data_IF_819694708679
#
_entry.id   IF_819694708679
#
_cell.length_a   1.000
_cell.length_b   1.000
_cell.length_c   1.000
_cell.angle_alpha   90.00
_cell.angle_beta   90.00
_cell.angle_gamma   90.00
#
_symmetry.space_group_name_H-M   'P 1'
#
loop_
_entity.id
_entity.type
_entity.pdbx_description
1 polymer ?
#
# COMPACT_ATOMS: atom_id res chain seq x y z
N UNK A 1 1.55 5.38 4.28
CA UNK A 1 2.79 4.92 3.75
C UNK A 1 3.07 5.91 2.65
N UNK A 2 4.56 6.22 3.14
CA UNK A 2 5.51 7.16 2.39
C UNK A 2 6.35 6.27 1.45
N UNK A 3 6.84 6.11 0.10
CA UNK A 3 7.39 5.36 -0.79
C UNK A 3 9.45 5.67 -0.65
N UNK A 4 9.79 4.56 -0.94
CA UNK A 4 11.30 5.07 -1.05
C UNK A 4 11.53 5.95 -2.15
N UNK A 5 12.21 7.42 -2.47
CA UNK A 5 11.99 8.29 -3.45
C UNK A 5 11.28 9.24 -3.45
N UNK A 6 10.18 9.29 -2.52
CA UNK A 6 9.30 10.05 -2.08
C UNK A 6 10.01 10.81 -0.93
N UNK A 7 10.43 10.31 -0.44
CA UNK A 7 10.84 11.04 1.09
C UNK A 7 12.72 10.13 0.85
N UNK A 8 13.64 10.64 1.78
CA UNK A 8 14.30 10.10 1.71
C UNK A 8 15.34 9.14 2.12
N UNK A 9 16.15 8.15 1.88
CA UNK A 9 16.60 6.69 2.47
C UNK A 9 16.60 7.25 3.58
N UNK A 10 16.95 7.78 4.70
CA UNK A 10 17.44 8.38 5.71
C UNK A 10 16.08 8.13 6.78
N UNK A 11 15.42 8.89 6.06
CA UNK A 11 13.62 9.23 6.74
C UNK A 11 13.11 7.99 6.69
N UNK A 12 13.20 7.23 5.49
CA UNK A 12 12.58 5.93 5.00
C UNK A 12 13.35 5.21 6.11
N UNK A 13 14.03 4.26 6.31
CA UNK A 13 14.84 3.59 7.20
C UNK A 13 14.96 4.25 8.77
N UNK A 14 15.04 5.11 8.93
CA UNK A 14 14.43 5.73 10.43
C UNK A 14 13.30 5.48 11.14
N UNK A 15 11.87 5.67 9.68
CA UNK A 15 10.43 5.07 10.19
C UNK A 15 10.63 3.75 10.88
N UNK A 16 11.21 2.36 9.64
CA UNK A 16 11.19 1.35 9.67
C UNK A 16 12.37 1.23 11.24
N UNK A 17 12.79 1.57 11.30
CA UNK A 17 13.88 0.98 13.01
C UNK A 17 12.75 1.25 13.66
N UNK A 18 12.27 2.59 13.33
CA UNK A 18 11.79 3.08 15.07
C UNK A 18 10.45 2.30 15.10
N UNK A 19 9.46 1.77 14.05
CA UNK A 19 8.38 1.10 14.01
C UNK A 19 8.89 -0.95 14.16
N UNK A 20 10.08 -1.17 14.18
CA UNK A 20 10.08 -2.36 14.35
C UNK A 20 11.03 -2.11 15.91
N UNK A 21 11.61 -1.29 16.36
CA UNK A 21 11.96 -1.27 18.12
C UNK A 21 10.50 -1.02 19.01
N UNK A 22 9.60 -0.36 18.06
CA UNK A 22 8.30 -0.41 18.77
C UNK A 22 7.57 -1.58 18.65
N UNK A 23 7.82 -2.61 18.14
CA UNK A 23 6.63 -3.52 17.84
C UNK A 23 5.93 -3.62 17.13
N UNK A 24 5.84 -2.39 15.90
CA UNK A 24 4.55 -2.12 15.47
C UNK A 24 4.94 -2.59 13.78
N UNK A 25 4.49 -1.79 12.63
CA UNK A 25 4.78 -2.01 11.07
C UNK A 25 4.87 -1.19 10.52
N UNK A 26 5.78 -0.88 9.94
CA UNK A 26 5.68 -0.01 8.80
C UNK A 26 5.73 -0.15 7.49
N UNK A 27 5.41 0.43 6.34
CA UNK A 27 4.85 0.04 5.31
C UNK A 27 5.96 0.70 4.50
N UNK A 28 6.27 -0.20 2.83
CA UNK A 28 7.55 -0.04 2.03
C UNK A 28 7.11 0.81 1.55
N UNK A 29 5.42 1.63 1.19
CA UNK A 29 5.09 2.43 0.16
C UNK A 29 4.72 1.89 -0.91
N UNK A 30 4.97 2.31 -2.19
CA UNK A 30 5.00 1.82 -3.77
C UNK A 30 6.03 2.02 -4.26
N UNK A 31 7.16 2.15 -3.75
CA UNK A 31 8.71 2.01 -3.84
C UNK A 31 9.58 0.95 -3.77
N UNK A 32 8.92 -0.26 -3.53
CA UNK A 32 9.50 -1.43 -3.39
C UNK A 32 11.21 -1.69 -1.78
N UNK A 33 11.69 -2.13 -1.63
CA UNK A 33 13.29 -2.44 -0.80
C UNK A 33 14.34 -2.66 -1.32
N UNK A 34 15.15 -1.67 -1.04
CA UNK A 34 16.75 -2.16 -1.36
C UNK A 34 17.09 -4.00 -0.43
N UNK A 35 17.92 -4.27 -1.56
CA UNK A 35 18.43 -5.76 -0.96
C UNK A 35 19.21 -5.45 0.43
N UNK A 36 19.81 -4.50 0.79
CA UNK A 36 20.43 -4.04 1.87
C UNK A 36 19.62 -4.12 2.86
N UNK A 37 18.44 -3.93 2.53
CA UNK A 37 17.04 -3.42 3.72
C UNK A 37 16.54 -5.02 4.20
N UNK A 38 16.56 -5.56 3.22
CA UNK A 38 15.96 -6.91 3.72
C UNK A 38 17.16 -7.89 4.25
N UNK A 39 18.58 -7.63 3.71
CA UNK A 39 19.29 -8.15 4.60
C UNK A 39 19.56 -7.58 6.06
N UNK A 40 18.96 -6.48 6.41
CA UNK A 40 18.66 -6.25 7.84
C UNK A 40 17.61 -6.81 8.47
N UNK A 41 16.50 -7.64 8.42
CA UNK A 41 16.05 -8.33 9.18
C UNK A 41 16.30 -9.30 10.03
N UNK A 42 16.03 -8.78 11.17
CA UNK A 42 15.85 -9.57 11.99
C UNK A 42 17.57 -9.30 13.07
N UNK A 43 17.68 -8.45 12.55
CA UNK A 43 19.45 -7.75 13.04
C UNK A 43 19.61 -6.98 14.07
N UNK A 44 20.12 -6.23 14.98
CA UNK A 44 20.08 -5.39 15.73
C UNK A 44 19.70 -3.65 15.05
N UNK A 45 19.87 -3.74 13.84
CA UNK A 45 19.63 -2.39 12.89
C UNK A 45 18.97 -3.05 11.64
N UNK A 46 17.70 -3.28 12.54
CA UNK A 46 16.46 -4.18 11.21
C UNK A 46 15.92 -3.08 10.50
N UNK A 47 15.87 -2.66 9.23
CA UNK A 47 15.57 -1.42 8.38
C UNK A 47 14.63 -2.05 7.65
N UNK A 48 14.17 -3.58 8.36
CA UNK A 48 13.10 -4.03 6.85
C UNK A 48 11.84 -3.47 7.43
N UNK A 49 10.84 -3.15 6.57
CA UNK A 49 9.79 -2.99 6.91
C UNK A 49 8.53 -4.29 6.71
N UNK A 50 8.23 -4.14 7.73
CA UNK A 50 7.36 -5.40 8.00
C UNK A 50 5.59 -5.32 6.86
N UNK A 51 5.17 -4.52 6.19
CA UNK A 51 4.36 -4.15 5.26
C UNK A 51 5.03 -3.72 3.87
N UNK A 52 4.47 -4.55 3.00
CA UNK A 52 5.29 -4.92 1.88
C UNK A 52 4.07 -4.44 0.59
N UNK A 53 3.94 -3.03 0.38
CA UNK A 53 3.36 -2.59 -0.51
C UNK A 53 3.56 -3.12 -2.03
N UNK A 54 2.00 -3.55 -2.54
CA UNK A 54 1.78 -3.86 -3.95
C UNK A 54 1.19 -2.99 -5.18
N UNK A 55 1.49 -1.81 -5.51
CA UNK A 55 0.50 -0.81 -6.18
C UNK A 55 0.38 -1.64 -8.00
N UNK A 56 -0.13 -0.70 -8.46
CA UNK A 56 -0.51 -0.80 -9.66
C UNK A 56 1.00 -0.85 -10.86
N UNK A 57 1.85 -0.25 -10.54
CA UNK A 57 2.91 0.25 -11.36
C UNK A 57 3.82 -0.92 -11.04
N UNK A 58 3.84 -2.19 -9.54
CA UNK A 58 4.97 -3.19 -9.20
C UNK A 58 5.90 -3.04 -9.45
N UNK A 59 6.72 -1.54 -9.04
CA UNK A 59 8.15 -1.17 -8.66
C UNK A 59 8.45 -2.01 -7.73
N UNK A 60 9.78 -2.27 -7.80
CA UNK A 60 10.57 -3.11 -6.76
C UNK A 60 9.82 -4.70 -6.29
N UNK A 61 8.81 -5.29 -6.73
CA UNK A 61 7.99 -6.13 -6.22
C UNK A 61 9.16 -7.30 -6.96
N UNK A 62 9.13 -7.97 -6.62
CA UNK A 62 10.23 -9.34 -6.76
C UNK A 62 9.66 -10.44 -5.70
N UNK A 63 10.01 -11.93 -5.60
CA UNK A 63 9.89 -12.71 -5.36
C UNK A 63 10.58 -12.69 -3.78
N UNK A 64 11.84 -12.11 -3.48
CA UNK A 64 12.49 -11.66 -2.29
C UNK A 64 11.82 -10.36 -1.65
N UNK A 65 10.78 -9.97 -2.21
CA UNK A 65 10.55 -8.47 -1.40
C UNK A 65 9.45 -9.22 -0.59
N UNK A 66 8.50 -10.27 -1.65
CA UNK A 66 7.28 -10.49 -0.84
C UNK A 66 7.32 -11.78 0.07
N UNK A 67 8.57 -12.19 -0.22
CA UNK A 67 8.90 -13.81 0.92
C UNK A 67 9.33 -12.96 2.27
N UNK A 68 9.58 -11.64 2.27
CA UNK A 68 10.01 -10.90 3.25
C UNK A 68 9.29 -10.38 3.91
N UNK A 69 7.75 -10.22 3.65
CA UNK A 69 7.11 -9.27 4.05
C UNK A 69 6.31 -9.93 5.35
N UNK A 70 5.73 -9.33 6.98
CA UNK A 70 4.69 -9.60 7.54
C UNK A 70 3.37 -9.67 7.16
N UNK A 71 3.65 -8.58 6.39
CA UNK A 71 1.65 -8.40 5.37
C UNK A 71 2.25 -7.85 4.37
N UNK A 72 1.40 -8.23 3.35
CA UNK A 72 1.73 -7.52 1.74
C UNK A 72 0.23 -6.81 1.60
N UNK A 73 0.47 -5.51 1.49
CA UNK A 73 -0.92 -4.59 1.08
C UNK A 73 -0.70 -4.52 -0.16
N UNK A 74 -2.50 -4.89 -0.94
CA UNK A 74 -2.56 -4.26 -2.46
C UNK A 74 -3.13 -2.83 -2.19
N UNK A 75 -2.24 -1.91 -3.26
CA UNK A 75 -3.06 -0.24 -2.92
C UNK A 75 -3.65 -0.16 -4.11
N UNK A 76 -5.19 -0.49 -4.20
CA UNK A 76 -5.92 -0.02 -4.91
C UNK A 76 -6.07 0.96 -5.77
N UNK A 77 -5.51 2.67 -4.40
CA UNK A 77 -5.55 3.86 -4.31
C UNK A 77 -5.15 4.52 -3.39
N UNK A 78 -5.80 5.67 -3.82
CA UNK A 78 -4.83 6.56 -2.25
C UNK A 78 -6.08 8.11 -1.82
N UNK A 79 -6.21 8.12 -0.73
CA UNK A 79 -6.87 8.44 -0.57
C UNK A 79 -7.47 10.25 -0.79
N UNK A 80 -5.52 10.35 -0.39
CA UNK A 80 -5.45 11.94 -0.92
C UNK A 80 -5.50 12.73 -2.33
N UNK A 81 -5.73 11.50 -3.48
CA UNK A 81 -5.59 11.70 -4.69
C UNK A 81 -6.83 10.54 -5.59
N UNK A 82 -7.70 10.39 -5.31
CA UNK A 82 -8.62 8.99 -5.90
C UNK A 82 -8.49 9.58 -6.83
N UNK A 83 -8.47 8.36 -7.71
CA UNK A 83 -8.37 8.45 -9.30
C UNK A 83 -7.25 8.95 -9.96
N UNK A 84 -6.07 9.22 -9.62
CA UNK A 84 -5.01 9.81 -10.24
C UNK A 84 -4.27 8.45 -10.31
N UNK A 85 -3.86 7.93 -9.19
CA UNK A 85 -2.49 6.74 -9.74
C UNK A 85 -1.15 7.80 -8.62
N UNK A 86 -0.65 6.69 -9.07
CA UNK A 86 0.88 6.86 -7.96
C UNK A 86 1.78 7.45 -9.02
N UNK A 87 2.78 8.87 -8.92
CA UNK A 87 3.99 9.04 -9.95
C UNK A 87 4.78 9.45 -8.94
N UNK A 88 6.35 9.54 -9.70
CA UNK A 88 7.15 9.96 -9.35
C UNK A 88 8.01 10.79 -10.14
N UNK A 89 8.43 11.90 -10.01
CA UNK A 89 9.14 13.16 -10.90
C UNK A 89 10.27 12.37 -10.94
N UNK A 90 10.67 12.70 -12.68
CA UNK A 90 11.98 12.62 -13.06
C UNK A 90 13.62 12.75 -11.90
N UNK A 91 12.96 13.80 -11.83
CA UNK A 91 14.61 14.44 -10.85
C UNK A 91 14.77 13.63 -9.59
N UNK A 92 13.23 12.73 -9.20
CA UNK A 92 13.56 11.83 -7.83
C UNK A 92 13.75 10.88 -7.84
N UNK A 93 14.02 10.09 -9.33
CA UNK A 93 14.49 9.02 -9.71
C UNK A 93 16.02 9.11 -9.47
N UNK A 94 16.77 8.87 -8.91
CA UNK A 94 17.98 8.88 -8.54
C UNK A 94 18.51 7.24 -8.89
N UNK A 95 19.81 7.31 -9.47
CA UNK A 95 20.54 5.94 -9.71
C UNK A 95 19.80 4.64 -8.46
N UNK A 96 20.50 5.12 -7.17
CA UNK A 96 19.37 3.79 -6.18
C UNK A 96 18.10 4.10 -6.11
N UNK A 97 17.53 5.01 -6.60
CA UNK A 97 16.12 4.50 -6.66
C UNK A 97 15.46 4.02 -7.78
N UNK A 98 16.16 4.06 -8.85
CA UNK A 98 15.74 3.38 -10.20
C UNK A 98 15.83 1.56 -9.76
N UNK A 99 17.37 1.30 -9.01
CA UNK A 99 17.85 0.26 -9.04
C UNK A 99 16.87 -0.46 -7.89
N UNK A 100 16.49 0.05 -7.01
CA UNK A 100 15.00 -0.40 -5.99
C UNK A 100 13.83 -0.52 -6.79
N UNK A 101 13.79 0.53 -7.43
CA UNK A 101 12.32 0.19 -8.24
C UNK A 101 11.92 -0.54 -9.72
N UNK A 102 12.82 -1.18 -9.99
CA UNK A 102 13.73 -2.20 -11.42
C UNK A 102 13.61 -1.10 -12.37
N UNK A 103 13.66 0.11 -12.27
CA UNK A 103 13.79 1.23 -13.53
C UNK A 103 14.43 2.29 -13.88
N UNK A 104 14.79 3.03 -14.85
CA UNK A 104 15.58 3.57 -15.56
C UNK A 104 15.76 5.57 -14.50
N UNK A 105 17.12 5.59 -14.25
CA UNK A 105 17.20 6.76 -13.75
C UNK A 105 17.00 7.98 -14.87
N UNK A 106 16.39 9.00 -14.02
CA UNK A 106 15.84 10.20 -14.41
C UNK A 106 14.85 9.95 -15.58
N UNK A 107 14.35 8.65 -15.31
CA UNK A 107 12.90 8.73 -16.19
C UNK A 107 11.59 8.98 -14.91
N UNK A 108 10.23 9.95 -15.15
CA UNK A 108 9.71 9.90 -14.48
C UNK A 108 9.11 8.61 -14.24
N UNK A 109 8.31 8.14 -13.38
CA UNK A 109 7.70 7.37 -12.90
C UNK A 109 6.02 6.92 -12.77
N UNK A 110 5.34 6.29 -13.35
CA UNK A 110 3.93 5.94 -13.39
C UNK A 110 3.32 5.06 -12.99
N UNK A 111 2.32 5.20 -11.55
CA UNK A 111 1.38 3.77 -11.36
C UNK A 111 0.18 4.40 -11.24
N UNK A 112 -0.29 3.57 -12.69
CA UNK A 112 -1.89 4.12 -12.97
C UNK A 112 -2.66 3.67 -12.15
N UNK A 113 -3.92 4.42 -12.41
CA UNK A 113 -4.97 4.22 -10.79
C UNK A 113 -5.38 2.95 -10.96
N UNK A 114 -6.02 2.30 -12.48
CA UNK A 114 -6.30 0.36 -12.31
C UNK A 114 -5.00 -0.16 -12.13
N UNK A 115 -4.97 -1.19 -11.72
CA UNK A 115 -4.74 -2.10 -11.78
C UNK A 115 -4.52 -2.94 -13.31
N UNK A 116 -3.52 -3.44 -13.99
CA UNK A 116 -4.03 -3.70 -15.30
C UNK A 116 -4.80 -4.98 -15.67
N UNK A 117 -4.33 -5.93 -14.53
CA UNK A 117 -4.77 -7.20 -14.20
C UNK A 117 -5.74 -7.46 -13.03
N UNK A 118 -6.92 -5.93 -12.63
CA UNK A 118 -7.72 -6.08 -12.08
C UNK A 118 -9.11 -5.20 -12.33
N UNK A 119 -10.04 -5.46 -13.09
CA UNK A 119 -10.95 -4.91 -13.75
C UNK A 119 -12.64 -5.93 -12.53
N UNK A 120 -12.17 -6.74 -12.06
CA UNK A 120 -13.12 -7.01 -11.28
C UNK A 120 -12.68 -7.50 -9.31
N UNK A 121 -14.02 -7.79 -8.90
CA UNK A 121 -13.58 -8.06 -7.26
C UNK A 121 -12.86 -9.56 -7.26
N UNK A 122 -13.23 -10.56 -8.48
CA UNK A 122 -13.01 -11.71 -9.16
C UNK A 122 -11.42 -11.84 -9.48
N UNK A 123 -10.82 -10.69 -10.36
CA UNK A 123 -9.69 -10.33 -10.29
C UNK A 123 -8.76 -10.64 -9.32
N UNK A 124 -9.04 -9.02 -8.38
CA UNK A 124 -8.62 -8.86 -7.08
C UNK A 124 -8.96 -9.96 -6.28
N UNK A 125 -9.65 -10.88 -6.02
CA UNK A 125 -9.49 -12.56 -5.60
C UNK A 125 -8.35 -13.19 -5.98
N UNK A 126 -8.43 -13.44 -7.04
CA UNK A 126 -7.19 -14.02 -8.20
C UNK A 126 -5.74 -13.20 -7.31
N UNK A 127 -5.30 -12.09 -7.28
CA UNK A 127 -4.06 -11.51 -6.84
C UNK A 127 -3.67 -11.55 -5.30
N UNK A 128 -5.16 -11.58 -4.35
CA UNK A 128 -5.05 -11.75 -3.20
C UNK A 128 -4.58 -13.41 -2.67
N UNK A 129 -5.13 -14.66 -3.47
CA UNK A 129 -4.66 -15.83 -3.64
C UNK A 129 -3.27 -15.69 -4.28
N UNK A 130 -2.96 -15.24 -5.08
CA UNK A 130 -1.33 -14.93 -5.90
C UNK A 130 -0.43 -15.00 -4.78
N UNK A 131 -0.85 -13.74 -4.25
CA UNK A 131 0.19 -13.34 -2.83
C UNK A 131 0.45 -14.06 -2.23
N UNK A 132 -1.03 -14.46 -1.57
CA UNK A 132 -1.04 -15.68 -0.03
C UNK A 132 -0.23 -16.84 -0.67
N UNK A 133 -0.12 -17.13 -1.83
CA UNK A 133 1.11 -18.47 -2.29
C UNK A 133 2.03 -18.08 -1.91
N UNK A 134 2.63 -16.53 -2.40
CA UNK A 134 4.04 -15.72 -2.46
C UNK A 134 4.62 -16.38 -1.22
N UNK A 135 3.39 -15.60 -0.52
CA UNK A 135 4.06 -15.89 1.04
C UNK A 135 3.00 -16.21 1.90
N UNK A 136 3.04 -17.41 2.38
CA UNK A 136 1.69 -18.31 2.60
C UNK A 136 1.53 -17.73 4.22
N UNK A 137 3.03 -17.33 4.80
CA UNK A 137 3.34 -16.82 6.33
C UNK A 137 2.54 -15.49 6.44
N UNK A 138 2.50 -14.45 5.13
CA UNK A 138 2.19 -12.76 5.33
C UNK A 138 0.62 -12.83 5.49
N UNK A 139 0.45 -11.66 5.99
CA UNK A 139 -1.83 -11.49 5.97
C UNK A 139 -0.89 -10.68 4.65
N UNK A 140 -2.48 -10.44 4.12
CA UNK A 140 -2.88 -9.77 2.97
C UNK A 140 -3.50 -8.73 3.30
N UNK A 141 -3.37 -7.94 3.18
CA UNK A 141 -4.17 -6.28 3.37
C UNK A 141 -4.30 -5.63 2.15
N UNK A 142 -5.63 -4.74 2.27
CA UNK A 142 -6.14 -4.09 0.97
C UNK A 142 -6.59 -2.69 1.31
N UNK A 143 -5.99 -2.37 0.67
CA UNK A 143 -6.34 -0.21 0.62
C UNK A 143 -7.28 0.29 -0.36
N UNK A 144 -7.92 0.62 0.45
CA UNK A 144 -9.19 1.07 -0.44
C UNK A 144 -8.69 2.87 -0.06
N UNK A 145 -10.10 3.44 -0.72
CA UNK A 145 -10.34 4.76 -0.27
C UNK A 145 -11.52 4.99 0.18
N UNK A 146 -11.73 6.19 0.87
CA UNK A 146 -13.12 6.38 1.46
C UNK A 146 -14.07 7.43 0.61
N UNK A 147 -14.90 6.35 0.08
CA UNK A 147 -15.43 7.04 -1.26
C UNK A 147 -16.15 6.70 -1.36
N UNK A 148 -17.97 6.80 -1.83
CA UNK A 148 -19.78 5.92 -1.56
C UNK A 148 -18.85 5.43 -2.38
N UNK A 149 -19.83 3.45 -2.27
CA UNK A 149 -19.52 2.32 -2.21
C UNK A 149 -18.40 1.50 -2.03
N UNK A 150 -17.79 2.06 -1.22
CA UNK A 150 -16.28 1.37 -0.54
C UNK A 150 -16.76 0.50 0.64
N UNK A 151 -17.88 0.54 1.17
CA UNK A 151 -18.63 -0.62 1.91
C UNK A 151 -18.54 -1.81 0.55
N UNK A 152 -19.31 -1.62 -0.82
CA UNK A 152 -19.53 -3.28 -1.18
C UNK A 152 -18.28 -3.73 -1.61
N UNK A 153 -16.95 -2.82 -1.94
CA UNK A 153 -16.01 -3.36 -2.77
C UNK A 153 -15.09 -3.83 -1.01
N UNK A 154 -15.27 -3.46 -0.17
CA UNK A 154 -14.93 -4.30 1.40
C UNK A 154 -15.42 -5.40 1.40
N UNK A 155 -16.40 -5.83 1.33
CA UNK A 155 -17.26 -6.78 1.83
C UNK A 155 -16.92 -7.75 0.07
N UNK A 156 -16.48 -7.30 -1.14
CA UNK A 156 -15.99 -8.07 -1.75
C UNK A 156 -14.42 -8.71 -1.40
N UNK A 157 -13.57 -7.79 -0.82
CA UNK A 157 -12.50 -8.36 -0.30
C UNK A 157 -12.14 -8.97 1.08
N UNK A 158 -13.26 -9.06 1.84
CA UNK A 158 -13.54 -9.71 2.95
C UNK A 158 -13.54 -10.87 2.53
N UNK A 159 -15.00 -11.46 1.10
CA UNK A 159 -15.31 -12.61 1.17
C UNK A 159 -13.64 -13.49 -0.13
N UNK A 160 -13.04 -12.31 -0.27
CA UNK A 160 -11.99 -13.04 -1.22
C UNK A 160 -10.48 -13.53 -0.14
N UNK A 161 -11.09 -13.44 0.85
CA UNK A 161 -9.81 -13.67 2.15
C UNK A 161 -8.89 -13.10 2.64
N UNK A 162 -8.87 -11.73 2.40
CA UNK A 162 -7.98 -10.37 3.05
C UNK A 162 -8.16 -10.59 4.47
N UNK A 163 -6.95 -10.25 5.23
CA UNK A 163 -7.12 -10.31 6.93
C UNK A 163 -7.33 -8.91 7.26
N UNK A 164 -7.03 -7.64 6.53
CA UNK A 164 -7.06 -6.56 6.64
C UNK A 164 -7.82 -5.58 5.84
N UNK A 165 -8.17 -4.58 6.15
CA UNK A 165 -8.76 -3.45 4.82
C UNK A 165 -8.18 -2.49 5.35
N UNK A 166 -7.48 -1.66 5.15
CA UNK A 166 -7.38 -0.15 5.08
C UNK A 166 -8.18 0.91 4.23
N UNK A 167 -8.70 1.24 5.25
CA UNK A 167 -9.83 2.68 4.72
C UNK A 167 -8.76 4.33 5.06
N UNK A 168 -8.79 4.67 3.44
CA UNK A 168 -7.45 5.96 3.33
C UNK A 168 -8.72 7.20 3.56
N UNK A 169 -8.61 7.95 3.95
CA UNK A 169 -9.05 9.24 3.78
C UNK A 169 -8.17 10.44 3.02
N UNK A 170 -8.62 11.52 3.17
CA UNK A 170 -8.22 12.56 2.61
C UNK A 170 -7.12 12.93 2.77
N UNK A 171 -6.30 13.05 3.48
CA UNK A 171 -5.10 13.51 4.24
C UNK A 171 -3.98 12.36 3.85
N UNK A 172 -2.80 12.55 3.60
CA UNK A 172 -2.06 11.56 3.64
C UNK A 172 -0.39 12.41 2.43
N UNK A 173 0.07 11.21 2.64
CA UNK A 173 2.01 11.70 2.28
C UNK A 173 1.65 11.50 0.36
N UNK A 174 1.82 12.52 0.08
CA UNK A 174 1.70 12.10 -1.65
C UNK A 174 3.46 13.27 -1.96
N UNK A 175 3.88 12.42 -2.68
CA UNK A 175 5.37 13.16 -3.32
C UNK A 175 5.54 14.04 -4.67
N UNK A 176 4.07 13.84 -5.31
CA UNK A 176 3.79 14.49 -6.50
C UNK A 176 2.60 14.79 -6.67
N UNK A 177 1.34 14.75 -6.32
CA UNK A 177 0.44 15.38 -6.37
C UNK A 177 -0.16 16.77 -6.57
N UNK A 178 -1.35 17.10 -7.98
CA UNK A 178 -1.21 18.46 -7.71
C UNK A 178 -1.67 19.04 -6.63
N UNK A 179 -1.53 20.27 -6.09
CA UNK A 179 -2.40 20.92 -5.08
C UNK A 179 -3.56 20.63 -4.84
N UNK A 180 -4.54 21.15 -5.74
CA UNK A 180 -5.78 20.92 -6.33
C UNK A 180 -6.61 19.33 -6.16
N UNK A 181 -5.88 18.70 -6.05
CA UNK A 181 -5.94 17.47 -5.77
C UNK A 181 -5.95 17.05 -4.24
N UNK A 182 -4.68 17.57 -3.98
CA UNK A 182 -4.38 17.19 -2.68
C UNK A 182 -5.72 18.24 -1.98
N UNK A 183 -6.21 19.29 -1.89
CA UNK A 183 -7.18 19.93 -1.60
C UNK A 183 -8.75 19.99 -1.70
N UNK A 184 -9.07 19.22 -2.52
CA UNK A 184 -10.15 19.27 -3.36
C UNK A 184 -10.88 17.47 -3.49
N UNK A 185 -9.68 16.78 -3.53
CA UNK A 185 -10.67 15.01 -4.02
C UNK A 185 -10.61 14.48 -3.30
N UNK A 186 -10.47 13.98 -1.99
CA UNK A 186 -10.67 13.00 -1.16
C UNK A 186 -11.55 13.11 -0.15
N UNK A 187 -12.18 12.18 0.88
CA UNK A 187 -13.32 12.34 1.65
C UNK A 187 -12.48 11.60 3.26
N UNK A 188 -13.38 12.02 4.11
CA UNK A 188 -12.79 12.04 5.23
C UNK A 188 -13.10 10.48 5.54
N UNK A 189 -11.73 10.15 6.34
CA UNK A 189 -11.83 8.33 6.56
C UNK A 189 -13.23 7.73 7.26
N UNK A 190 -13.51 8.76 7.90
CA UNK A 190 -15.17 8.18 8.98
C UNK A 190 -16.12 7.89 8.25
N UNK A 191 -16.32 8.57 7.06
CA UNK A 191 -17.76 7.90 6.22
C UNK A 191 -17.04 6.81 5.82
N UNK A 192 -16.05 6.52 5.17
CA UNK A 192 -15.53 5.25 4.27
C UNK A 192 -15.60 3.92 5.53
N UNK A 193 -15.07 4.49 6.89
CA UNK A 193 -15.57 3.37 7.90
C UNK A 193 -16.74 2.94 8.01
N UNK A 194 -17.14 4.28 8.66
CA UNK A 194 -18.68 4.30 8.59
C UNK A 194 -19.86 3.10 7.96
N UNK A 195 -19.30 3.18 7.05
CA UNK A 195 -20.15 2.44 5.27
C UNK A 195 -19.40 1.11 4.98
N UNK A 196 -18.33 0.52 5.10
CA UNK A 196 -17.51 -0.41 5.47
C UNK A 196 -17.87 -1.29 6.44
N UNK A 197 -18.12 -0.48 7.83
CA UNK A 197 -18.40 -1.74 9.24
C UNK A 197 -19.54 -1.59 8.47
N UNK A 198 -20.52 -0.85 8.26
CA UNK A 198 -22.16 -1.16 8.44
C UNK A 198 -22.27 -2.14 7.21
N UNK A 199 -21.56 -2.13 5.97
CA UNK A 199 -21.80 -3.20 4.88
C UNK A 199 -21.29 -4.52 5.58
N UNK A 200 -20.10 -4.91 6.08
CA UNK A 200 -19.87 -5.81 6.75
C UNK A 200 -20.84 -6.48 7.71
N UNK A 201 -20.86 -5.74 8.36
CA UNK A 201 -21.96 -6.20 9.60
C UNK A 201 -23.31 -6.88 8.88
N UNK A 202 -23.95 -5.96 7.83
CA UNK A 202 -25.06 -6.65 7.40
C UNK A 202 -24.66 -7.61 6.25
N UNK A 203 -23.55 -8.39 5.92
CA UNK A 203 -23.59 -8.99 5.19
C UNK A 203 -22.56 -10.13 6.19
N UNK A 204 -22.81 -9.84 7.37
CA UNK A 204 -21.98 -11.22 8.39
C UNK A 204 -20.87 -11.36 8.10
N UNK A 205 -19.78 -9.92 7.43
CA UNK A 205 -18.47 -10.24 6.89
C UNK A 205 -17.44 -9.81 8.35
N UNK A 206 -18.23 -8.70 8.75
CA UNK A 206 -17.33 -7.93 10.35
C UNK A 206 -16.37 -8.41 11.02
N UNK A 207 -16.47 -9.53 11.20
CA UNK A 207 -15.76 -10.63 12.34
C UNK A 207 -14.19 -11.08 11.37
N UNK A 208 -14.51 -11.27 10.18
CA UNK A 208 -13.42 -11.69 9.41
C UNK A 208 -12.62 -11.03 9.11
N UNK A 209 -12.22 -9.58 9.22
CA UNK A 209 -11.31 -8.41 9.04
C UNK A 209 -11.15 -7.66 10.14
N UNK A 210 -10.05 -7.63 10.01
CA UNK A 210 -9.60 -6.38 10.85
C UNK A 210 -9.82 -4.86 9.89
N UNK A 211 -10.21 -3.97 10.32
CA UNK A 211 -10.04 -2.43 9.58
C UNK A 211 -9.66 -1.65 9.99
N UNK A 212 -8.56 -0.68 9.42
CA UNK A 212 -7.85 0.12 9.50
C UNK A 212 -7.96 1.20 9.25
N UNK A 213 -7.80 2.47 9.38
CA UNK A 213 -7.57 3.92 8.73
C UNK A 213 -6.44 4.50 8.98
N UNK A 214 -5.94 5.42 7.92
CA UNK A 214 -5.00 6.57 7.92
C UNK A 214 -5.81 7.41 6.65
N UNK A 215 -5.19 9.04 7.25
CA UNK A 215 -5.32 10.00 6.37
C UNK A 215 -6.69 10.51 7.04
N UNK A 216 -6.76 11.80 7.04
CA UNK A 216 -8.02 12.07 8.04
C UNK A 216 -9.14 12.12 6.82
#
# INVERSE_FOLDING_TARGET
>A
AMSYGSISQEAHETLAIAMNHLHGKSNTGEGGESNERLDSAGTKDDRCSAIKQVASGRFGVTSRYLVSAREIQIKMAQGAKPGEGGHLPAKKVYPWIAKTRLSTPGVALISPPPHHDIYSIEDLAQLIYDLKNANKYADISVKLVSEAGVGTVAAGVAKAGAQTILISGYDGGTGAAPRSSIHNAGLPWELGLAETHQTLLKNGLRNRVRIETDGK
#
